data_IF_679938676083
#
_entry.id   IF_679938676083
#
_cell.length_a   1.000
_cell.length_b   1.000
_cell.length_c   1.000
_cell.angle_alpha   90.00
_cell.angle_beta   90.00
_cell.angle_gamma   90.00
#
_symmetry.space_group_name_H-M   'P 1'
#
loop_
_entity.id
_entity.type
_entity.pdbx_description
1 polymer ?
#
# COMPACT_ATOMS: atom_id res chain seq x y z
N UNK A 1 -8.41 8.21 -4.43
CA UNK A 1 -9.26 7.06 -5.24
C UNK A 1 -9.27 6.56 -6.77
N UNK A 2 -9.38 7.54 -7.15
CA UNK A 2 -9.72 7.73 -8.63
C UNK A 2 -8.41 6.99 -9.21
N UNK A 3 -7.35 6.91 -8.96
CA UNK A 3 -6.13 6.19 -9.48
C UNK A 3 -6.38 4.50 -8.77
N UNK A 4 -6.51 4.23 -8.11
CA UNK A 4 -7.89 3.16 -7.64
C UNK A 4 -8.40 2.40 -8.84
N UNK A 5 -9.73 2.57 -8.51
CA UNK A 5 -10.34 2.30 -9.75
C UNK A 5 -9.60 2.29 -11.10
N UNK A 6 -8.83 3.72 -11.65
CA UNK A 6 -8.31 3.41 -12.62
C UNK A 6 -6.86 2.71 -13.22
N UNK A 7 -6.53 2.53 -12.40
CA UNK A 7 -5.18 1.68 -12.67
C UNK A 7 -4.93 0.29 -12.02
N UNK A 8 -6.35 0.31 -11.14
CA UNK A 8 -5.73 -0.95 -10.23
C UNK A 8 -7.35 -1.61 -10.09
N UNK A 9 -7.37 -2.77 -8.90
CA UNK A 9 -8.56 -2.77 -8.40
C UNK A 9 -9.16 -2.78 -7.18
N UNK A 10 -10.19 -1.64 -7.16
CA UNK A 10 -10.49 -1.30 -6.13
C UNK A 10 -11.24 -2.03 -5.07
N UNK A 11 -11.67 -2.88 -5.89
CA UNK A 11 -11.99 -3.83 -4.77
C UNK A 11 -11.32 -4.57 -4.21
N UNK A 12 -10.75 -5.10 -4.45
CA UNK A 12 -9.25 -5.91 -3.80
C UNK A 12 -8.58 -4.54 -3.05
N UNK A 13 -7.85 -3.86 -3.33
CA UNK A 13 -7.31 -2.92 -2.21
C UNK A 13 -8.06 -2.26 -1.22
N UNK A 14 -9.47 -2.09 -1.68
CA UNK A 14 -10.68 -1.61 -0.44
C UNK A 14 -10.85 -3.24 0.77
N UNK A 15 -10.78 -4.21 -0.26
CA UNK A 15 -10.72 -5.33 0.80
C UNK A 15 -9.76 -6.21 1.40
N UNK A 16 -7.99 -5.61 0.93
CA UNK A 16 -7.31 -5.58 1.50
C UNK A 16 -6.69 -4.39 2.74
N UNK A 17 -7.24 -3.23 2.75
CA UNK A 17 -7.35 -2.11 3.71
C UNK A 17 -7.33 -2.52 4.53
N UNK A 18 -8.16 -3.49 5.10
CA UNK A 18 -8.82 -4.66 6.14
C UNK A 18 -7.88 -5.24 7.08
N UNK A 19 -7.07 -5.60 5.99
CA UNK A 19 -5.61 -6.07 6.87
C UNK A 19 -4.66 -5.13 7.87
N UNK A 20 -5.21 -3.92 7.88
CA UNK A 20 -4.72 -2.89 8.55
C UNK A 20 -4.98 -3.19 9.70
N UNK A 21 -6.02 -3.87 10.34
CA UNK A 21 -7.17 -4.17 11.58
C UNK A 21 -6.54 -5.39 12.31
N UNK A 22 -5.79 -5.91 11.61
CA UNK A 22 -5.01 -7.82 12.14
C UNK A 22 -3.38 -7.36 12.00
N UNK A 23 -2.91 -6.03 11.81
CA UNK A 23 -1.72 -5.79 12.24
C UNK A 23 -1.23 -5.75 13.51
N UNK A 24 0.01 -5.98 14.22
CA UNK A 24 0.92 -6.60 15.16
C UNK A 24 1.92 -5.34 15.43
N UNK A 25 2.55 -4.99 16.12
CA UNK A 25 4.06 -4.83 16.71
C UNK A 25 4.45 -5.48 16.15
N UNK A 26 4.84 -6.74 15.27
CA UNK A 26 5.65 -7.44 14.84
C UNK A 26 5.41 -7.66 13.20
N UNK A 27 4.47 -7.23 13.07
CA UNK A 27 4.57 -7.08 11.18
C UNK A 27 5.13 -6.29 10.89
N UNK A 28 4.88 -7.18 9.44
CA UNK A 28 6.08 -6.22 8.23
C UNK A 28 5.52 -5.62 7.53
N UNK A 29 5.08 -4.67 6.81
CA UNK A 29 4.82 -4.20 5.45
C UNK A 29 5.76 -3.50 5.38
N UNK A 30 5.43 -3.69 3.20
CA UNK A 30 6.00 -3.45 2.25
C UNK A 30 5.39 -2.22 1.51
N UNK A 31 6.00 -1.03 2.15
CA UNK A 31 5.84 0.15 0.90
C UNK A 31 6.41 -0.08 -0.58
N UNK A 32 5.47 0.44 -1.41
CA UNK A 32 6.08 -0.12 -2.74
C UNK A 32 5.95 1.37 -3.66
N UNK A 33 6.76 2.32 -3.75
CA UNK A 33 6.77 3.47 -4.91
C UNK A 33 6.70 2.79 -6.34
N UNK A 34 5.89 3.66 -7.18
CA UNK A 34 6.67 3.18 -8.79
C UNK A 34 7.46 3.56 -9.29
N UNK A 35 7.38 5.25 -9.04
CA UNK A 35 8.99 6.02 -9.68
C UNK A 35 10.19 6.41 -8.79
N UNK A 36 11.10 6.14 -9.03
CA UNK A 36 12.14 6.55 -8.33
C UNK A 36 12.87 7.96 -7.91
N UNK A 37 11.40 8.88 -8.90
CA UNK A 37 11.99 9.98 -8.80
C UNK A 37 10.95 10.55 -8.17
N UNK A 38 11.01 10.02 -6.97
CA UNK A 38 10.02 10.81 -5.95
C UNK A 38 10.11 12.45 -5.61
N UNK A 39 9.58 13.09 -5.36
CA UNK A 39 10.09 14.88 -5.24
C UNK A 39 10.41 14.65 -3.89
N UNK A 40 11.04 15.59 -3.66
CA UNK A 40 11.95 15.75 -2.52
C UNK A 40 11.00 16.08 -1.16
N UNK A 41 9.85 16.52 -1.70
CA UNK A 41 8.38 16.96 -0.42
C UNK A 41 7.45 15.57 -0.85
N UNK A 42 6.95 15.15 -1.11
CA UNK A 42 6.35 13.96 -0.90
C UNK A 42 6.32 12.74 0.28
N UNK A 43 5.96 13.14 1.16
CA UNK A 43 6.30 12.29 2.44
C UNK A 43 4.71 11.79 2.78
N UNK A 44 4.41 11.14 1.81
CA UNK A 44 3.20 10.37 2.00
C UNK A 44 3.82 9.27 2.32
N UNK A 45 4.66 8.16 1.25
CA UNK A 45 4.53 6.98 1.18
C UNK A 45 5.68 6.73 2.53
N UNK A 46 6.84 7.64 2.61
CA UNK A 46 8.17 7.37 3.26
C UNK A 46 7.72 8.34 5.12
N UNK A 47 6.77 8.80 5.74
CA UNK A 47 6.52 9.70 6.44
C UNK A 47 5.21 9.02 7.10
N UNK A 48 4.11 9.65 5.94
CA UNK A 48 3.03 9.92 6.94
C UNK A 48 2.02 8.10 7.05
N UNK A 49 2.24 7.39 5.99
CA UNK A 49 1.93 5.93 6.20
C UNK A 49 2.56 5.32 7.22
N UNK A 50 3.45 5.15 7.49
CA UNK A 50 4.15 4.94 8.04
C UNK A 50 3.93 5.11 9.64
N UNK A 51 4.24 6.73 10.16
CA UNK A 51 3.61 6.86 11.45
C UNK A 51 2.50 6.80 11.71
N UNK A 52 1.45 6.85 10.78
CA UNK A 52 -0.33 6.76 11.02
C UNK A 52 -0.38 5.15 11.67
N UNK A 53 0.05 3.93 10.91
CA UNK A 53 0.29 3.02 11.09
C UNK A 53 0.99 2.95 12.33
N UNK A 54 2.43 3.12 12.35
CA UNK A 54 3.17 2.96 14.17
C UNK A 54 1.88 3.98 15.33
N UNK A 55 1.47 4.73 15.09
CA UNK A 55 0.55 5.40 15.74
C UNK A 55 -0.66 4.37 15.67
N UNK A 56 -1.22 3.62 15.04
CA UNK A 56 -2.45 2.68 15.36
C UNK A 56 -2.01 1.63 16.09
N UNK A 57 -0.77 0.43 15.43
CA UNK A 57 -0.28 -0.24 15.40
C UNK A 57 1.08 -0.83 16.73
N UNK A 58 1.87 0.81 16.59
CA UNK A 58 2.96 0.82 17.76
C UNK A 58 4.19 0.56 17.08
N UNK A 59 5.14 1.49 17.83
CA UNK A 59 6.17 1.87 17.36
C UNK A 59 7.35 0.51 16.90
N UNK A 60 7.35 -0.56 17.19
CA UNK A 60 7.96 -1.36 16.29
C UNK A 60 7.38 -2.17 14.98
N UNK A 61 6.62 -1.84 14.55
CA UNK A 61 6.14 -2.09 13.64
C UNK A 61 7.54 -1.90 12.24
N UNK A 62 8.02 -3.04 11.48
CA UNK A 62 8.49 -3.22 10.46
C UNK A 62 7.85 -2.49 9.09
N UNK A 63 8.77 -1.83 8.83
CA UNK A 63 8.25 -0.64 7.77
C UNK A 63 9.36 -1.13 6.59
N UNK A 64 9.39 -1.85 5.39
CA UNK A 64 10.61 -1.65 4.18
C UNK A 64 9.75 -0.73 3.07
N UNK A 65 10.76 -0.17 2.40
CA UNK A 65 10.42 1.01 1.47
C UNK A 65 10.96 0.84 0.21
N UNK A 66 10.26 -0.13 -0.87
CA UNK A 66 11.03 0.15 -2.05
C UNK A 66 10.74 1.18 -3.43
N UNK A 67 10.91 1.29 -4.75
CA UNK A 67 10.81 2.34 -5.45
C UNK A 67 11.06 1.27 -7.04
N UNK A 68 10.92 2.06 -7.95
CA UNK A 68 10.63 1.42 -9.36
C UNK A 68 10.52 0.17 -9.27
N UNK A 69 11.91 -0.18 -10.34
CA UNK A 69 11.68 -1.89 -10.15
C UNK A 69 12.10 -2.38 -9.47
N UNK A 70 12.73 -1.84 -7.76
CA UNK A 70 12.84 -2.99 -6.64
C UNK A 70 11.89 -3.56 -5.90
N UNK A 71 10.46 -4.10 -6.97
CA UNK A 71 9.16 -4.50 -5.85
C UNK A 71 9.93 -5.71 -5.89
N UNK A 72 10.03 -6.31 -5.20
CA UNK A 72 10.37 -8.15 -4.58
C UNK A 72 9.60 -8.86 -5.41
N UNK A 73 10.35 -10.04 -5.92
CA UNK A 73 9.49 -11.50 -6.53
C UNK A 73 9.04 -12.18 -5.36
N UNK A 74 9.46 -12.15 -4.04
CA UNK A 74 9.00 -12.98 -3.02
C UNK A 74 8.20 -11.93 -2.23
N UNK A 75 7.16 -11.94 -1.60
CA UNK A 75 5.89 -10.90 -0.63
C UNK A 75 5.78 -11.65 0.63
N UNK A 76 6.17 -13.14 0.55
CA UNK A 76 5.41 -14.13 1.40
C UNK A 76 6.07 -12.94 2.90
N UNK A 77 7.25 -12.55 3.29
CA UNK A 77 7.26 -12.35 4.52
C UNK A 77 6.60 -10.74 4.57
N UNK A 78 6.09 -10.04 3.67
CA UNK A 78 5.01 -9.22 4.17
C UNK A 78 3.89 -9.34 4.97
N UNK A 79 3.37 -9.15 5.85
CA UNK A 79 1.69 -8.79 6.28
C UNK A 79 0.65 -7.82 5.21
N UNK A 80 1.25 -7.04 4.84
CA UNK A 80 1.04 -5.88 4.13
C UNK A 80 1.61 -5.13 2.89
N UNK A 81 1.29 -4.90 2.17
CA UNK A 81 1.52 -4.35 1.10
C UNK A 81 0.62 -2.68 0.81
N UNK A 82 1.35 -1.85 0.40
CA UNK A 82 0.85 -0.25 0.69
C UNK A 82 1.90 0.13 -1.04
N UNK A 83 0.97 0.12 -2.00
CA UNK A 83 1.15 0.72 -3.50
C UNK A 83 0.95 2.08 -3.49
N UNK A 84 1.81 2.95 -4.35
CA UNK A 84 1.43 4.57 -4.36
C UNK A 84 0.86 4.52 -4.78
N UNK A 85 0.28 5.68 -5.25
CA UNK A 85 -1.09 6.01 -6.30
C UNK A 85 -0.67 5.64 -8.03
N UNK A 86 0.50 5.14 -8.19
CA UNK A 86 0.98 4.94 -9.61
C UNK A 86 0.69 5.83 -10.43
N UNK A 87 1.08 6.96 -10.14
CA UNK A 87 0.89 8.64 -11.34
C UNK A 87 1.48 8.29 -12.79
N UNK A 88 3.22 7.59 -12.19
CA UNK A 88 4.13 7.34 -13.36
C UNK A 88 3.71 5.65 -14.23
N UNK A 89 2.86 4.95 -13.31
CA UNK A 89 2.76 3.06 -14.13
C UNK A 89 1.61 3.38 -14.93
N UNK A 90 1.58 2.30 -15.90
CA UNK A 90 0.90 2.09 -16.58
C UNK A 90 -0.66 0.73 -16.07
N UNK A 91 -1.32 0.82 -16.19
CA UNK A 91 -2.45 0.06 -15.81
C UNK A 91 -1.77 -1.56 -15.64
N UNK A 92 -1.40 -2.16 -16.63
CA UNK A 92 -0.41 -3.76 -17.01
C UNK A 92 0.22 -3.76 -15.67
N UNK A 93 1.25 -2.33 -15.57
CA UNK A 93 2.29 -2.64 -13.98
C UNK A 93 1.65 -2.51 -12.96
N UNK A 94 0.51 -2.02 -13.06
CA UNK A 94 -0.03 -2.12 -11.67
C UNK A 94 -0.75 -3.19 -11.25
N UNK A 95 -1.78 -3.99 -12.11
CA UNK A 95 -1.75 -5.13 -12.58
C UNK A 95 -1.00 -6.66 -12.29
N UNK A 96 0.35 -6.41 -12.84
CA UNK A 96 1.24 -7.07 -12.57
C UNK A 96 1.59 -7.45 -10.73
N UNK A 97 1.38 -6.53 -10.05
CA UNK A 97 2.07 -6.68 -8.70
C UNK A 97 0.98 -6.96 -8.19
N UNK A 98 -0.03 -6.47 -8.75
CA UNK A 98 -1.48 -7.25 -7.68
C UNK A 98 -1.45 -8.18 -7.91
N UNK A 99 -1.17 -9.27 -9.25
CA UNK A 99 -1.81 -10.24 -9.69
C UNK A 99 -0.52 -11.33 -8.77
N UNK A 100 0.68 -10.88 -8.43
CA UNK A 100 1.92 -11.34 -7.42
C UNK A 100 1.52 -11.23 -6.42
N UNK A 101 0.89 -9.74 -5.49
CA UNK A 101 0.50 -10.04 -4.27
C UNK A 101 -0.58 -10.99 -4.05
N UNK A 102 -1.73 -11.68 -4.84
CA UNK A 102 -2.96 -12.26 -4.91
C UNK A 102 -2.37 -13.44 -5.15
N UNK A 103 -1.24 -14.25 -5.59
CA UNK A 103 -0.47 -15.04 -6.40
C UNK A 103 0.09 -15.65 -4.71
N UNK A 104 0.39 -15.33 -3.77
CA UNK A 104 1.24 -15.39 -2.55
C UNK A 104 0.24 -15.07 -1.68
N UNK A 105 -0.80 -14.91 -1.69
CA UNK A 105 -2.14 -14.79 -0.55
C UNK A 105 -1.48 -13.20 -0.08
N UNK A 106 -0.86 -12.17 -0.18
CA UNK A 106 -0.57 -11.03 0.62
C UNK A 106 -1.23 -9.95 0.17
N UNK A 107 -2.05 -9.84 1.21
CA UNK A 107 -2.72 -8.29 1.11
C UNK A 107 -2.54 -7.20 0.16
N UNK A 108 -2.61 -6.65 -0.58
CA UNK A 108 -1.92 -5.27 -1.04
C UNK A 108 -2.77 -4.05 -1.63
N UNK A 109 -2.99 -3.07 -1.15
CA UNK A 109 -3.76 -1.96 -1.13
C UNK A 109 -2.97 -0.67 -1.74
N UNK A 110 -3.58 0.62 -1.90
CA UNK A 110 -2.69 1.85 -2.16
C UNK A 110 -2.46 3.05 -0.85
N UNK A 111 -2.08 3.57 -1.56
CA UNK A 111 -1.98 5.07 -0.45
C UNK A 111 -3.12 5.72 -0.28
N UNK A 112 -4.14 5.82 -1.24
CA UNK A 112 -5.26 6.35 -0.98
C UNK A 112 -6.69 5.79 -0.48
N UNK A 113 -6.61 4.70 -0.50
CA UNK A 113 -7.82 3.80 0.59
C UNK A 113 -6.74 3.28 1.63
N UNK A 114 -5.56 3.39 1.59
CA UNK A 114 -5.10 2.89 3.19
C UNK A 114 -5.31 4.17 4.26
N UNK A 115 -5.44 5.54 3.37
CA UNK A 115 -5.27 6.62 4.17
C UNK A 115 -6.95 6.55 4.50
N UNK A 116 -7.18 6.79 3.82
CA UNK A 116 -8.69 6.97 4.04
C UNK A 116 -9.29 5.95 5.34
N UNK A 117 -8.89 4.30 5.39
CA UNK A 117 -8.83 3.40 6.58
C UNK A 117 -8.53 3.93 8.12
N UNK A 118 -6.95 4.55 7.67
CA UNK A 118 -6.39 4.58 9.01
C UNK A 118 -7.32 5.79 9.13
N UNK A 119 -7.65 6.80 8.79
CA UNK A 119 -8.76 8.19 9.21
C UNK A 119 -9.86 7.54 8.98
N UNK A 120 -10.25 6.68 8.99
CA UNK A 120 -11.94 6.37 8.95
C UNK A 120 -12.94 6.65 8.56
N UNK A 121 -12.66 6.79 7.46
CA UNK A 121 -13.35 7.90 6.18
C UNK A 121 -14.00 6.75 5.21
N UNK A 122 -12.90 6.17 4.99
CA UNK A 122 -13.52 4.73 3.87
C UNK A 122 -14.75 4.63 3.93
N UNK A 123 -15.71 4.13 4.76
CA UNK A 123 -17.34 3.56 4.55
C UNK A 123 -17.81 5.40 3.99
N UNK A 124 -17.06 6.28 3.78
CA UNK A 124 -17.19 7.92 2.98
C UNK A 124 -17.01 7.92 1.89
N UNK A 125 -16.23 6.92 1.02
CA UNK A 125 -15.70 6.70 -0.43
C UNK A 125 -16.35 6.31 -1.07
N UNK A 126 -17.05 6.66 -2.20
CA UNK A 126 -17.85 6.64 -3.26
C UNK A 126 -16.62 5.93 -4.42
N UNK A 127 -16.78 4.76 -4.92
CA UNK A 127 -15.96 4.47 -6.12
C UNK A 127 -16.69 3.23 -7.08
#
# INVERSE_FOLDING_TARGET
VLFAGYKGDIRYFVKSALAIDSLTPQSRILIAEACTHAPATEDIGREKIPRMLRQRVGQSLEVDIVSGADFPQDLTPYDLVIHCGSCMFNRKHVLGRVERAVSQGVPMTNYGIAIAHLSGILSKIEY
#
